data_IF_468439299888
#
_entry.id   IF_468439299888
#
_cell.length_a   1.000
_cell.length_b   1.000
_cell.length_c   1.000
_cell.angle_alpha   90.00
_cell.angle_beta   90.00
_cell.angle_gamma   90.00
#
_symmetry.space_group_name_H-M   'P 1'
#
loop_
_entity.id
_entity.type
_entity.pdbx_description
1 polymer ?
#
# COMPACT_ATOMS: atom_id res chain seq x y z
N UNK A 1 19.01 -30.78 8.70
CA UNK A 1 18.39 -29.98 7.91
C UNK A 1 18.26 -28.41 8.95
N UNK A 2 18.60 -28.24 9.79
CA UNK A 2 18.33 -27.54 11.11
C UNK A 2 19.87 -27.11 11.17
N UNK A 3 20.89 -27.65 11.43
CA UNK A 3 22.38 -26.81 11.44
C UNK A 3 22.53 -26.09 9.94
N UNK A 4 22.19 -26.51 8.62
CA UNK A 4 22.72 -25.52 7.55
C UNK A 4 22.07 -24.32 7.69
N UNK A 5 20.17 -24.42 8.39
CA UNK A 5 19.42 -23.44 8.04
C UNK A 5 20.13 -22.73 9.13
N UNK A 6 20.53 -22.46 10.27
CA UNK A 6 21.17 -21.71 10.98
C UNK A 6 22.41 -21.27 10.29
N UNK A 7 23.45 -21.89 9.62
CA UNK A 7 25.05 -21.10 8.99
C UNK A 7 24.58 -20.62 7.71
N UNK A 8 23.15 -20.61 7.19
CA UNK A 8 22.98 -20.19 5.77
C UNK A 8 22.03 -18.67 6.11
N UNK A 9 22.06 -18.38 7.53
CA UNK A 9 20.70 -18.10 7.56
C UNK A 9 20.35 -16.25 7.27
N UNK A 10 22.12 -15.64 7.09
CA UNK A 10 21.81 -14.40 6.55
C UNK A 10 21.31 -14.63 4.96
N UNK A 11 21.76 -15.45 4.19
CA UNK A 11 21.34 -15.69 2.85
C UNK A 11 20.42 -15.77 2.77
N UNK A 12 19.59 -17.00 3.42
CA UNK A 12 18.37 -17.21 3.76
C UNK A 12 17.01 -16.31 3.20
N UNK A 13 17.80 -15.15 4.98
CA UNK A 13 16.49 -14.18 5.00
C UNK A 13 16.46 -13.59 3.73
N UNK A 14 17.40 -13.46 2.99
CA UNK A 14 17.41 -12.25 1.80
C UNK A 14 16.73 -12.70 0.99
N UNK A 15 16.61 -13.95 0.01
CA UNK A 15 17.09 -14.61 -0.91
C UNK A 15 16.50 -16.52 -0.62
N UNK A 16 16.22 -16.60 0.39
CA UNK A 16 15.19 -18.21 0.58
C UNK A 16 14.17 -18.84 0.09
N UNK A 17 13.91 -19.10 -0.86
CA UNK A 17 12.57 -20.29 -0.83
C UNK A 17 12.65 -21.51 -1.06
N UNK A 18 11.33 -22.17 -0.81
CA UNK A 18 11.00 -23.23 -0.99
C UNK A 18 10.17 -23.56 -1.95
N UNK A 19 11.01 -24.53 -2.93
CA UNK A 19 10.59 -24.66 -4.45
C UNK A 19 9.64 -26.41 -4.40
N UNK A 20 9.23 -26.37 -4.94
CA UNK A 20 7.96 -27.27 -5.05
C UNK A 20 8.22 -27.78 -6.49
N UNK A 21 8.04 -29.09 -7.07
CA UNK A 21 8.76 -29.23 -8.63
C UNK A 21 7.71 -31.08 -8.82
N UNK A 22 7.82 -31.68 -10.12
CA UNK A 22 7.27 -32.54 -10.75
C UNK A 22 8.13 -33.24 -11.47
N UNK A 23 8.07 -34.32 -11.92
CA UNK A 23 8.77 -35.29 -12.54
C UNK A 23 7.96 -35.78 -13.46
N UNK A 24 7.90 -35.88 -14.55
CA UNK A 24 7.10 -36.74 -15.74
C UNK A 24 8.03 -37.97 -15.96
N UNK A 25 7.44 -39.06 -15.63
CA UNK A 25 8.09 -40.53 -16.03
C UNK A 25 6.94 -41.92 -16.16
N UNK A 26 7.61 -42.24 -17.89
CA UNK A 26 7.27 -42.82 -18.10
C UNK A 26 5.17 -42.58 -18.41
N UNK A 27 5.04 -41.34 -18.68
CA UNK A 27 3.46 -41.13 -19.28
C UNK A 27 2.53 -40.97 -17.04
N UNK A 28 3.46 -40.92 -16.13
CA UNK A 28 3.28 -40.51 -14.65
C UNK A 28 3.38 -39.62 -13.63
N UNK A 29 3.01 -38.54 -13.38
CA UNK A 29 3.33 -37.55 -12.98
C UNK A 29 4.11 -38.21 -11.19
N UNK A 30 5.57 -38.08 -10.80
CA UNK A 30 6.07 -38.11 -9.79
C UNK A 30 6.79 -37.12 -8.78
N UNK A 31 5.88 -37.39 -7.59
CA UNK A 31 5.96 -35.71 -6.98
C UNK A 31 4.89 -35.37 -6.23
N UNK A 32 4.59 -34.92 -4.84
CA UNK A 32 5.87 -33.58 -5.35
C UNK A 32 7.39 -33.90 -4.36
N UNK A 33 8.33 -33.14 -5.18
CA UNK A 33 9.66 -33.22 -4.70
C UNK A 33 10.33 -31.90 -4.23
N UNK A 34 10.25 -30.91 -2.94
CA UNK A 34 10.92 -30.06 -2.76
C UNK A 34 12.36 -29.60 -3.02
N UNK A 35 12.48 -28.65 -2.87
CA UNK A 35 14.03 -28.16 -2.54
C UNK A 35 13.85 -26.94 -2.34
N UNK A 36 14.85 -26.21 -1.28
CA UNK A 36 15.21 -24.92 -0.54
C UNK A 36 16.37 -24.09 -1.45
N UNK A 37 15.69 -23.24 -2.30
CA UNK A 37 16.85 -22.19 -3.52
C UNK A 37 17.08 -21.04 -2.38
N UNK A 38 18.34 -20.45 -3.09
CA UNK A 38 18.76 -19.45 -2.64
C UNK A 38 20.11 -19.26 -3.49
N UNK A 39 20.29 -17.87 -2.96
CA UNK A 39 21.48 -17.34 -3.85
C UNK A 39 22.67 -17.02 -3.17
N UNK A 40 24.32 -17.15 -3.83
CA UNK A 40 25.19 -17.08 -2.74
C UNK A 40 26.36 -16.42 -4.09
N UNK A 41 26.35 -15.01 -3.95
CA UNK A 41 26.97 -14.09 -4.62
C UNK A 41 25.47 -14.07 -6.11
N UNK A 42 26.72 -14.39 -6.86
CA UNK A 42 26.06 -14.84 -8.23
C UNK A 42 25.40 -16.19 -8.71
N UNK A 43 25.90 -16.92 -7.96
CA UNK A 43 25.34 -18.33 -8.22
C UNK A 43 24.18 -19.28 -7.21
N UNK A 44 23.21 -19.55 -8.13
CA UNK A 44 21.99 -20.48 -7.51
C UNK A 44 22.08 -21.09 -7.16
N UNK A 45 22.02 -21.73 -5.91
CA UNK A 45 22.48 -22.85 -5.14
C UNK A 45 21.19 -23.58 -4.54
N UNK A 46 21.07 -25.05 -4.19
CA UNK A 46 19.54 -25.46 -3.84
C UNK A 46 20.21 -26.88 -3.42
N UNK A 47 19.29 -27.16 -2.29
CA UNK A 47 19.41 -28.16 -1.42
C UNK A 47 18.26 -28.97 -1.17
N UNK A 48 18.13 -30.05 -1.96
CA UNK A 48 17.29 -31.32 -2.28
C UNK A 48 16.36 -31.38 -0.75
N UNK A 49 15.33 -31.62 -0.88
CA UNK A 49 14.70 -31.88 0.32
C UNK A 49 13.75 -33.03 0.49
N UNK A 50 13.97 -33.87 -0.80
CA UNK A 50 12.99 -34.82 -1.22
C UNK A 50 11.94 -35.14 -0.98
N UNK A 51 11.16 -35.71 -0.53
CA UNK A 51 9.35 -35.83 -1.00
C UNK A 51 8.42 -35.44 -0.07
N UNK A 52 9.13 -35.26 1.36
CA UNK A 52 8.64 -35.44 2.48
C UNK A 52 8.05 -33.42 2.71
N UNK A 53 6.36 -33.52 2.77
CA UNK A 53 6.14 -31.86 2.64
C UNK A 53 6.15 -31.60 4.35
N UNK A 54 6.45 -32.80 5.37
CA UNK A 54 6.57 -31.96 6.23
C UNK A 54 8.01 -31.43 6.67
N UNK A 55 8.88 -31.86 6.47
CA UNK A 55 10.12 -31.34 6.28
C UNK A 55 10.24 -29.97 5.38
N UNK A 56 9.51 -30.20 4.41
CA UNK A 56 9.24 -29.01 3.32
C UNK A 56 8.67 -28.10 4.43
N UNK A 57 7.53 -27.72 4.77
CA UNK A 57 6.77 -26.95 5.77
C UNK A 57 7.42 -26.46 7.00
N UNK A 58 8.31 -26.97 7.65
CA UNK A 58 9.16 -26.68 8.84
C UNK A 58 10.62 -26.04 8.37
N UNK A 59 10.56 -25.78 6.87
CA UNK A 59 11.66 -25.02 6.52
C UNK A 59 10.91 -24.06 6.09
N UNK A 60 9.45 -23.81 5.40
CA UNK A 60 8.93 -22.76 5.18
C UNK A 60 8.68 -21.46 5.99
N UNK A 61 8.15 -22.53 7.27
CA UNK A 61 7.98 -21.56 8.40
C UNK A 61 9.10 -20.93 9.41
N UNK A 62 10.79 -22.07 8.96
CA UNK A 62 11.29 -21.19 9.51
C UNK A 62 12.08 -20.30 8.52
N UNK A 63 11.73 -19.93 7.63
CA UNK A 63 12.31 -18.66 6.45
C UNK A 63 11.27 -17.75 6.59
N UNK A 64 10.23 -17.84 6.96
CA UNK A 64 9.39 -16.87 6.98
C UNK A 64 9.65 -16.09 8.08
N UNK A 65 9.76 -16.68 9.44
CA UNK A 65 10.50 -16.52 10.83
C UNK A 65 11.53 -15.18 10.82
N UNK A 66 12.44 -16.10 9.75
CA UNK A 66 14.01 -15.46 9.61
C UNK A 66 13.72 -13.75 8.86
N UNK A 67 12.57 -13.72 7.83
CA UNK A 67 12.14 -13.05 6.91
C UNK A 67 11.09 -11.95 7.21
N UNK A 68 10.34 -12.30 8.35
CA UNK A 68 9.42 -11.65 8.92
C UNK A 68 9.87 -9.99 8.76
N UNK A 69 11.21 -9.58 9.31
CA UNK A 69 11.37 -8.51 10.00
C UNK A 69 12.00 -7.35 8.37
N UNK A 70 12.40 -8.15 7.46
CA UNK A 70 12.41 -7.59 5.85
C UNK A 70 11.33 -7.28 5.58
N UNK A 71 10.70 -8.24 5.47
CA UNK A 71 9.08 -8.24 4.63
C UNK A 71 8.47 -7.10 4.96
N UNK A 72 8.73 -6.56 6.44
CA UNK A 72 7.87 -5.49 7.25
C UNK A 72 8.17 -4.21 6.96
N UNK A 73 9.83 -4.47 7.38
CA UNK A 73 10.22 -3.21 6.70
C UNK A 73 9.46 -2.52 5.53
N UNK A 74 10.02 -3.90 3.87
CA UNK A 74 9.57 -3.65 2.68
C UNK A 74 8.09 -2.88 2.45
N UNK A 75 6.94 -3.75 3.66
CA UNK A 75 5.95 -3.59 2.80
C UNK A 75 5.44 -1.90 3.92
N UNK A 76 5.96 -1.30 5.04
CA UNK A 76 5.82 -0.31 5.66
C UNK A 76 6.81 0.85 4.35
N UNK A 77 7.65 0.39 4.05
CA UNK A 77 7.96 1.11 2.93
C UNK A 77 7.33 1.26 1.82
N UNK A 78 6.54 0.66 0.77
CA UNK A 78 5.83 0.82 -0.32
C UNK A 78 4.40 1.48 -0.12
N UNK A 79 3.65 1.18 1.42
CA UNK A 79 2.77 1.45 1.86
C UNK A 79 2.79 3.19 1.94
N UNK A 80 4.25 3.56 2.72
CA UNK A 80 4.24 5.03 2.42
C UNK A 80 4.63 5.94 1.46
N UNK A 81 4.99 4.84 0.06
CA UNK A 81 5.37 5.71 -1.03
C UNK A 81 3.89 5.78 -1.85
N UNK A 82 3.13 4.79 -1.71
CA UNK A 82 1.73 4.57 -1.94
C UNK A 82 0.96 5.79 -1.47
N UNK A 83 0.83 5.82 -0.24
CA UNK A 83 0.08 7.08 0.32
C UNK A 83 0.32 8.43 0.14
N UNK A 84 1.99 8.47 -0.13
CA UNK A 84 2.61 10.24 -0.50
C UNK A 84 2.12 9.92 -1.95
N UNK A 85 1.84 9.27 -2.90
CA UNK A 85 1.39 9.38 -3.87
C UNK A 85 -0.06 9.63 -3.98
N UNK A 86 -0.51 9.14 -3.43
CA UNK A 86 -2.57 9.24 -3.18
C UNK A 86 -2.70 11.10 -3.08
N UNK A 87 -2.18 10.93 -1.63
CA UNK A 87 -1.99 12.56 -0.64
C UNK A 87 -1.46 13.79 -2.98
N UNK A 88 -0.73 13.08 -2.80
CA UNK A 88 0.15 14.17 -3.97
C UNK A 88 -1.37 13.98 -5.52
N UNK A 89 -1.77 12.97 -5.46
CA UNK A 89 -2.62 13.09 -6.78
C UNK A 89 -4.07 14.08 -6.24
N UNK A 90 -4.55 13.50 -5.28
CA UNK A 90 -5.73 14.15 -4.49
C UNK A 90 -5.19 15.82 -4.20
N UNK A 91 -4.17 16.45 -3.96
CA UNK A 91 -3.94 17.73 -3.68
C UNK A 91 -3.91 18.42 -5.61
N UNK A 92 -3.66 17.60 -6.35
CA UNK A 92 -3.35 17.87 -8.04
C UNK A 92 -4.73 18.12 -8.31
N UNK A 93 -5.48 16.99 -7.62
CA UNK A 93 -7.00 16.95 -8.11
C UNK A 93 -7.89 18.33 -7.89
N UNK A 94 -7.72 18.81 -6.43
CA UNK A 94 -8.04 19.74 -5.51
C UNK A 94 -7.73 20.96 -6.06
N UNK A 95 -6.54 20.97 -6.46
CA UNK A 95 -5.69 22.60 -7.15
C UNK A 95 -6.28 22.83 -8.12
N UNK A 96 -6.73 21.80 -9.05
CA UNK A 96 -7.33 21.86 -10.22
C UNK A 96 -8.62 22.03 -10.16
N UNK A 97 -9.01 21.66 -9.41
CA UNK A 97 -10.60 22.38 -8.90
C UNK A 97 -10.81 23.82 -8.55
N UNK A 98 -9.81 24.16 -7.85
CA UNK A 98 -9.59 25.63 -6.77
C UNK A 98 -9.44 26.70 -8.12
N UNK A 99 -8.47 25.86 -9.07
CA UNK A 99 -8.19 26.90 -10.10
C UNK A 99 -9.22 27.41 -10.93
N UNK A 100 -10.19 26.43 -11.25
CA UNK A 100 -11.31 26.86 -11.96
C UNK A 100 -11.99 28.49 -11.77
N UNK A 101 -12.36 28.37 -9.74
CA UNK A 101 -12.20 29.63 -9.36
C UNK A 101 -11.23 30.98 -9.02
N UNK A 102 -10.18 30.77 -9.71
CA UNK A 102 -9.53 31.29 -9.29
C UNK A 102 -8.36 31.28 -7.90
N UNK A 103 -9.26 29.90 -7.31
CA UNK A 103 -7.99 30.15 -6.32
C UNK A 103 -7.20 28.94 -6.16
N UNK A 104 -6.35 28.80 -5.57
CA UNK A 104 -4.78 27.47 -5.40
C UNK A 104 -4.38 27.07 -4.75
N UNK A 105 -3.86 25.86 -3.81
CA UNK A 105 -3.01 25.54 -3.14
C UNK A 105 -2.00 26.00 -2.62
N UNK A 106 -1.54 26.44 -1.51
CA UNK A 106 0.22 26.62 -1.33
C UNK A 106 0.65 25.64 0.03
N UNK A 107 1.13 25.13 -0.30
CA UNK A 107 1.08 23.95 0.55
C UNK A 107 0.11 23.03 1.31
N UNK A 108 -1.24 23.31 2.30
CA UNK A 108 -2.01 22.93 2.67
C UNK A 108 -3.11 24.55 3.14
N UNK A 109 -2.60 25.25 2.60
CA UNK A 109 -3.57 26.61 2.68
C UNK A 109 -4.29 26.82 1.62
N UNK A 110 -5.63 27.43 1.56
CA UNK A 110 -5.89 27.85 0.05
C UNK A 110 -5.86 29.27 0.43
N UNK A 111 -5.44 30.05 -1.30
CA UNK A 111 -5.11 31.59 -1.81
C UNK A 111 -5.99 31.56 -3.11
N UNK A 112 -6.10 33.11 -3.05
CA UNK A 112 -6.26 33.59 -4.26
C UNK A 112 -7.55 34.42 -4.27
N UNK A 113 -8.26 34.01 -2.30
CA UNK A 113 -9.33 34.49 -2.59
C UNK A 113 -9.51 36.11 -2.58
N UNK A 114 -8.95 36.84 -2.97
CA UNK A 114 -8.81 38.30 -3.31
C UNK A 114 -8.99 38.78 -4.85
N UNK A 115 -8.62 37.83 -5.76
CA UNK A 115 -8.74 37.83 -7.09
C UNK A 115 -9.91 37.15 -7.18
N UNK A 116 -10.56 36.08 -6.42
CA UNK A 116 -12.42 35.89 -6.58
C UNK A 116 -13.40 36.67 -5.88
N UNK A 117 -12.59 38.20 -4.97
CA UNK A 117 -14.37 38.93 -5.10
C UNK A 117 -14.12 40.15 -6.31
N UNK A 118 -13.72 39.81 -7.29
CA UNK A 118 -14.26 40.62 -8.39
C UNK A 118 -14.98 40.15 -9.19
N UNK A 119 -17.13 40.28 -8.34
CA UNK A 119 -17.76 40.50 -8.91
C UNK A 119 -18.62 40.61 -7.66
N UNK A 120 -18.66 41.61 -7.09
CA UNK A 120 -20.22 42.01 -6.49
C UNK A 120 -20.52 42.57 -7.41
N UNK A 121 -21.54 41.80 -7.37
CA UNK A 121 -22.88 42.40 -8.42
C UNK A 121 -23.47 43.95 -8.14
N UNK A 122 -22.80 44.43 -8.94
CA UNK A 122 -23.43 45.93 -8.95
C UNK A 122 -24.72 46.19 -8.88
N UNK A 123 -24.81 46.94 -7.83
CA UNK A 123 -26.35 47.07 -6.76
C UNK A 123 -27.34 47.51 -8.15
N UNK A 124 -27.88 46.72 -9.40
CA UNK A 124 -28.83 47.26 -10.53
C UNK A 124 -29.86 46.14 -9.88
N UNK A 125 -29.59 44.89 -9.07
CA UNK A 125 -30.82 44.47 -8.79
C UNK A 125 -30.77 43.72 -7.51
N UNK A 126 -31.40 44.42 -6.65
CA UNK A 126 -32.00 44.50 -5.24
C UNK A 126 -33.15 43.73 -5.02
N UNK A 127 -33.43 42.61 -4.80
CA UNK A 127 -35.29 42.51 -4.79
C UNK A 127 -35.41 43.12 -3.28
N UNK A 128 -36.26 43.95 -3.55
CA UNK A 128 -37.05 45.14 -2.33
C UNK A 128 -37.20 44.23 -1.09
N UNK A 129 -36.94 44.74 -0.37
CA UNK A 129 -37.30 44.30 0.71
C UNK A 129 -38.48 43.92 1.20
N UNK A 130 -38.85 42.64 1.68
CA UNK A 130 -40.22 41.53 2.17
C UNK A 130 -39.98 41.88 3.74
N UNK A 131 -40.52 42.78 4.23
CA UNK A 131 -40.76 42.58 5.45
C UNK A 131 -41.74 41.56 5.97
N UNK A 132 -41.80 40.61 7.05
CA UNK A 132 -42.37 39.94 8.04
C UNK A 132 -41.73 38.71 8.88
N UNK A 133 -40.89 39.26 9.83
CA UNK A 133 -41.81 39.08 11.03
C UNK A 133 -41.60 37.52 11.31
N UNK A 134 -40.45 37.14 12.28
CA UNK A 134 -41.34 35.92 13.26
C UNK A 134 -40.80 34.37 12.81
N UNK A 135 -41.09 33.47 13.45
CA UNK A 135 -40.97 33.56 15.14
C UNK A 135 -39.65 31.79 15.15
N UNK A 136 -40.01 31.92 16.38
CA UNK A 136 -38.20 31.01 17.23
C UNK A 136 -38.98 29.63 17.48
N UNK A 137 -38.15 29.01 17.63
CA UNK A 137 -38.36 27.55 18.27
C UNK A 137 -37.78 26.40 17.64
N UNK A 138 -36.43 26.15 17.89
CA UNK A 138 -36.17 24.68 18.96
C UNK A 138 -37.32 24.03 18.33
N UNK A 139 -36.10 22.38 18.29
CA UNK A 139 -36.25 20.80 18.58
C UNK A 139 -34.90 20.37 18.41
N UNK A 140 -34.51 20.13 19.55
CA UNK A 140 -33.90 18.62 19.74
C UNK A 140 -34.32 17.44 18.72
N UNK A 141 -33.76 16.58 18.38
CA UNK A 141 -33.76 14.91 18.62
C UNK A 141 -32.77 14.64 18.24
N UNK A 142 -32.11 13.37 18.84
CA UNK A 142 -31.54 12.53 19.14
C UNK A 142 -32.39 11.40 18.36
N UNK A 143 -31.65 10.56 17.62
CA UNK A 143 -31.20 8.70 17.26
C UNK A 143 -30.20 8.34 16.92
#
# INVERSE_FOLDING_TARGET
MQRFLAEHSELLRRQGSVVESWRQYRDRRLGPYYRLAYRDGERQCSVYLGRDPNLADEVRQTLERLQAPGQDRRRRLRNRDALRRAVARSRAAWNAELRKSGLWLKGGEVRGWRKCRGKTPSGADAPSEGTLTGVNDVDHEDV
#
